data_IF_696896133949
#
_entry.id   IF_696896133949
#
_cell.length_a   1.000
_cell.length_b   1.000
_cell.length_c   1.000
_cell.angle_alpha   90.00
_cell.angle_beta   90.00
_cell.angle_gamma   90.00
#
_symmetry.space_group_name_H-M   'P 1'
#
loop_
_entity.id
_entity.type
_entity.pdbx_description
1 polymer ?
#
# COMPACT_ATOMS: atom_id res chain seq x y z
N UNK A 1 -16.84 -7.34 -16.28
CA UNK A 1 -17.40 -6.18 -16.70
C UNK A 1 -17.46 -5.04 -16.36
N UNK A 2 -17.10 -4.22 -16.99
CA UNK A 2 -17.01 -2.78 -16.45
C UNK A 2 -18.71 -2.08 -16.51
N UNK A 3 -19.02 -0.81 -15.32
CA UNK A 3 -20.23 -0.21 -15.27
C UNK A 3 -20.17 0.99 -16.75
N UNK A 4 -20.92 1.64 -17.58
CA UNK A 4 -21.12 2.39 -17.95
C UNK A 4 -20.53 3.71 -16.92
N UNK A 5 -19.79 4.59 -16.72
CA UNK A 5 -19.78 5.59 -15.97
C UNK A 5 -20.14 6.68 -16.58
N UNK A 6 -20.88 6.83 -15.31
CA UNK A 6 -21.86 8.20 -15.72
C UNK A 6 -21.66 9.62 -16.24
N UNK A 7 -21.86 10.27 -17.51
CA UNK A 7 -21.44 11.60 -17.89
C UNK A 7 -21.73 12.13 -16.96
N UNK A 8 -21.07 13.76 -17.01
CA UNK A 8 -21.37 15.05 -16.51
C UNK A 8 -22.74 15.31 -16.63
N UNK A 9 -23.75 15.00 -16.05
CA UNK A 9 -25.28 16.10 -16.70
C UNK A 9 -26.15 14.48 -16.31
N UNK A 10 -25.49 12.96 -16.22
CA UNK A 10 -26.36 11.96 -16.18
C UNK A 10 -27.14 12.09 -15.43
N UNK A 11 -28.53 12.17 -15.07
CA UNK A 11 -29.29 12.30 -14.12
C UNK A 11 -29.85 10.65 -13.60
N UNK A 12 -29.05 9.96 -14.28
CA UNK A 12 -29.65 8.24 -14.41
C UNK A 12 -29.57 7.76 -12.60
N UNK A 13 -30.57 7.52 -12.12
CA UNK A 13 -31.17 7.23 -10.39
C UNK A 13 -30.35 5.81 -10.98
N UNK A 14 -28.93 5.53 -11.30
CA UNK A 14 -28.35 4.31 -10.66
C UNK A 14 -28.32 3.52 -9.33
N UNK A 15 -28.83 2.71 -9.35
CA UNK A 15 -28.37 1.91 -7.97
C UNK A 15 -27.22 2.07 -7.35
N UNK A 16 -27.19 2.85 -6.32
CA UNK A 16 -25.69 2.57 -5.74
C UNK A 16 -25.53 1.07 -4.91
N UNK A 17 -24.23 0.93 -5.26
CA UNK A 17 -23.98 -0.61 -4.73
C UNK A 17 -23.10 -1.98 -5.43
N UNK A 18 -22.84 -3.13 -5.30
CA UNK A 18 -22.06 -3.65 -5.78
C UNK A 18 -23.00 -4.08 -7.32
N UNK A 19 -22.13 -3.83 -8.37
CA UNK A 19 -22.57 -4.15 -9.93
C UNK A 19 -23.42 -5.20 -10.25
N UNK A 20 -22.56 -6.62 -9.48
CA UNK A 20 -23.12 -7.73 -9.02
C UNK A 20 -23.52 -8.10 -7.53
N UNK A 21 -24.44 -9.00 -7.40
CA UNK A 21 -24.69 -8.88 -6.01
C UNK A 21 -23.91 -10.02 -5.54
N UNK A 22 -23.23 -9.72 -3.71
CA UNK A 22 -22.54 -11.25 -3.50
C UNK A 22 -23.22 -11.95 -3.47
N UNK A 23 -22.36 -13.06 -3.53
CA UNK A 23 -22.53 -14.36 -3.55
C UNK A 23 -22.35 -15.15 -2.28
N UNK A 24 -23.03 -15.90 -1.54
CA UNK A 24 -22.99 -16.64 -0.18
C UNK A 24 -21.36 -17.07 -0.88
N UNK A 25 -20.77 -17.45 0.79
CA UNK A 25 -19.38 -18.50 0.58
C UNK A 25 -19.25 -19.45 -0.10
N UNK A 26 -19.86 -20.41 0.01
CA UNK A 26 -20.20 -21.55 0.15
C UNK A 26 -20.59 -21.94 -1.52
N UNK A 27 -20.67 -21.04 -2.21
CA UNK A 27 -21.05 -20.88 -3.75
C UNK A 27 -19.63 -20.44 -4.13
N UNK A 28 -18.87 -20.39 -3.62
CA UNK A 28 -17.55 -19.55 -4.30
C UNK A 28 -16.53 -21.08 -4.46
N UNK A 29 -16.15 -21.02 -5.60
CA UNK A 29 -14.81 -22.35 -6.15
C UNK A 29 -14.25 -22.46 -4.62
N UNK A 30 -13.79 -24.13 -4.66
CA UNK A 30 -13.00 -24.53 -3.53
C UNK A 30 -11.42 -24.41 -3.63
N UNK A 31 -12.05 -25.08 -4.85
CA UNK A 31 -10.26 -25.33 -5.61
C UNK A 31 -9.82 -24.24 -6.16
N UNK A 32 -8.32 -24.58 -6.23
CA UNK A 32 -7.50 -23.58 -6.36
C UNK A 32 -7.28 -23.08 -8.33
N UNK A 33 -6.99 -22.23 -9.13
CA UNK A 33 -7.49 -22.41 -9.88
C UNK A 33 -5.76 -22.85 -10.53
N UNK A 34 -5.76 -23.49 -11.88
CA UNK A 34 -5.17 -24.52 -12.38
C UNK A 34 -3.69 -23.56 -12.55
N UNK A 35 -2.78 -24.10 -12.21
CA UNK A 35 -1.22 -23.64 -12.84
C UNK A 35 -0.33 -24.63 -13.61
N UNK A 36 0.51 -24.16 -14.83
CA UNK A 36 1.22 -25.17 -15.40
C UNK A 36 1.78 -26.39 -14.40
N UNK A 37 1.79 -27.76 -14.77
CA UNK A 37 2.57 -28.51 -13.99
C UNK A 37 3.54 -28.32 -12.99
N UNK A 38 4.52 -27.31 -13.65
CA UNK A 38 5.81 -27.35 -12.96
C UNK A 38 5.66 -26.02 -11.59
N UNK A 39 4.22 -25.93 -11.27
CA UNK A 39 3.81 -25.03 -9.96
C UNK A 39 2.67 -25.45 -9.46
N UNK A 40 3.04 -24.65 -7.88
CA UNK A 40 1.96 -24.71 -7.30
C UNK A 40 1.56 -23.60 -6.57
N UNK A 41 0.51 -23.05 -5.93
CA UNK A 41 0.01 -22.10 -5.41
C UNK A 41 0.64 -22.26 -3.43
N UNK A 42 1.18 -21.58 -3.11
CA UNK A 42 1.24 -21.43 -1.63
C UNK A 42 1.00 -20.22 -0.34
N UNK A 43 0.34 -20.36 0.86
CA UNK A 43 0.32 -19.23 1.03
C UNK A 43 1.55 -19.12 1.95
N UNK A 44 2.07 -17.46 1.56
CA UNK A 44 3.31 -17.39 1.90
C UNK A 44 3.69 -16.91 3.59
N UNK A 45 3.90 -17.21 4.58
CA UNK A 45 4.15 -17.28 6.04
C UNK A 45 5.18 -16.17 6.53
N UNK A 46 4.36 -14.57 6.31
CA UNK A 46 5.32 -13.44 6.81
C UNK A 46 5.90 -13.40 7.84
N UNK A 47 5.37 -14.55 8.92
CA UNK A 47 5.88 -14.24 10.59
C UNK A 47 7.61 -15.03 10.36
N UNK A 48 7.87 -16.09 9.45
CA UNK A 48 9.42 -16.51 9.11
C UNK A 48 9.82 -15.37 8.26
N UNK A 49 11.26 -15.51 9.15
CA UNK A 49 12.61 -14.61 8.09
C UNK A 49 12.36 -15.18 6.91
N UNK A 50 12.46 -16.18 6.77
CA UNK A 50 12.91 -17.16 5.40
C UNK A 50 12.33 -17.20 4.40
N UNK A 51 10.77 -16.99 4.46
CA UNK A 51 9.41 -16.72 3.67
C UNK A 51 9.40 -15.11 3.62
N UNK A 52 9.62 -14.00 4.57
CA UNK A 52 9.91 -12.77 4.18
C UNK A 52 10.92 -12.18 2.95
N UNK A 53 11.98 -12.97 3.29
CA UNK A 53 13.11 -13.04 2.80
C UNK A 53 12.75 -13.05 1.44
N UNK A 54 12.20 -14.23 1.43
CA UNK A 54 12.07 -14.75 -0.56
C UNK A 54 11.28 -13.56 -0.88
N UNK A 55 9.94 -12.86 -0.55
CA UNK A 55 9.38 -11.97 -0.98
C UNK A 55 10.16 -11.02 -1.18
N UNK A 56 11.04 -10.24 -0.10
CA UNK A 56 11.79 -9.21 0.18
C UNK A 56 12.48 -9.37 -1.59
N UNK A 57 13.40 -10.27 -1.94
CA UNK A 57 14.16 -10.60 -2.71
C UNK A 57 13.34 -10.40 -4.32
N UNK A 58 12.25 -11.28 -3.94
CA UNK A 58 11.55 -11.44 -5.27
C UNK A 58 10.98 -10.04 -5.78
N UNK A 59 11.11 -8.95 -4.66
CA UNK A 59 10.35 -7.70 -5.09
C UNK A 59 11.34 -6.98 -5.36
N UNK A 60 11.83 -6.89 -4.55
CA UNK A 60 13.59 -6.15 -4.98
C UNK A 60 14.15 -6.55 -6.43
N UNK A 61 14.08 -7.21 -7.10
CA UNK A 61 14.46 -7.84 -8.20
C UNK A 61 13.58 -7.64 -9.70
N UNK A 62 12.12 -8.07 -9.28
CA UNK A 62 10.89 -8.39 -10.00
C UNK A 62 9.91 -6.85 -10.15
N UNK A 63 10.22 -6.17 -9.53
CA UNK A 63 8.97 -5.69 -8.76
C UNK A 63 8.35 -4.19 -9.99
N UNK A 64 8.10 -3.64 -9.53
CA UNK A 64 7.49 -1.81 -10.16
C UNK A 64 8.85 -1.21 -10.57
N UNK A 65 9.24 -1.23 -11.63
CA UNK A 65 10.50 0.17 -12.44
C UNK A 65 9.89 0.94 -13.57
N UNK A 66 10.95 1.98 -13.42
CA UNK A 66 10.44 2.97 -14.60
C UNK A 66 10.81 2.24 -15.90
N UNK A 67 10.21 3.30 -16.83
CA UNK A 67 10.14 2.89 -17.92
C UNK A 67 11.76 2.43 -18.56
N UNK A 68 12.52 2.77 -18.26
CA UNK A 68 14.15 3.00 -18.75
C UNK A 68 14.85 1.30 -17.76
N UNK A 69 14.36 1.02 -16.59
CA UNK A 69 14.52 0.11 -16.26
C UNK A 69 15.87 0.45 -15.29
N UNK A 70 15.99 1.79 -15.05
CA UNK A 70 17.04 2.77 -13.90
C UNK A 70 16.77 2.55 -12.79
N UNK A 71 15.31 2.68 -11.84
CA UNK A 71 15.34 2.90 -10.88
C UNK A 71 14.13 1.90 -10.12
N UNK A 72 13.87 1.03 -9.17
CA UNK A 72 12.75 0.52 -8.97
C UNK A 72 12.50 0.41 -7.62
N UNK A 73 11.15 0.07 -7.36
CA UNK A 73 10.73 0.19 -5.73
C UNK A 73 11.70 -1.23 -4.68
N UNK A 74 12.01 -0.44 -4.20
CA UNK A 74 12.74 -1.14 -2.72
C UNK A 74 12.27 -1.11 -1.48
N UNK A 75 11.40 -1.84 -1.04
CA UNK A 75 11.08 -2.43 0.35
C UNK A 75 11.64 -2.82 1.30
N UNK A 76 12.20 -2.23 2.71
CA UNK A 76 12.91 -3.37 3.12
C UNK A 76 11.89 -4.47 3.97
N UNK A 77 12.37 -5.46 4.46
CA UNK A 77 12.02 -6.58 5.45
C UNK A 77 10.86 -6.05 6.38
N UNK A 78 11.48 -4.92 7.09
CA UNK A 78 10.40 -4.14 7.96
C UNK A 78 9.52 -3.78 7.71
N UNK A 79 9.35 -3.43 6.50
CA UNK A 79 8.18 -2.57 5.96
C UNK A 79 7.44 -3.63 5.77
N UNK A 80 8.10 -4.27 4.73
CA UNK A 80 6.97 -5.44 4.26
C UNK A 80 6.60 -6.33 5.30
N UNK A 81 7.03 -6.58 6.42
CA UNK A 81 6.30 -7.11 7.87
C UNK A 81 5.26 -6.45 7.97
N UNK A 82 5.57 -4.71 8.22
CA UNK A 82 4.39 -4.17 8.76
C UNK A 82 3.25 -4.13 8.47
N UNK A 83 3.90 -3.75 6.86
CA UNK A 83 2.25 -3.41 6.01
C UNK A 83 1.66 -5.11 5.94
N UNK A 84 2.08 -5.74 5.83
CA UNK A 84 1.48 -7.22 5.48
C UNK A 84 1.07 -7.27 6.84
N UNK A 85 1.31 -7.07 7.97
CA UNK A 85 0.79 -7.56 9.58
C UNK A 85 -0.08 -6.22 9.88
N UNK A 86 -1.01 -5.69 8.87
CA UNK A 86 -2.20 -4.59 9.31
C UNK A 86 -3.07 -5.60 9.82
N UNK A 87 -3.82 -4.33 10.68
CA UNK A 87 -4.96 -5.28 11.96
C UNK A 87 -5.63 -6.06 10.74
N UNK A 88 -6.03 -7.11 12.29
CA UNK A 88 -6.73 -8.10 11.00
C UNK A 88 -6.60 -8.53 9.47
N UNK A 89 -5.33 -8.60 9.50
CA UNK A 89 -4.97 -9.51 7.85
C UNK A 89 -5.20 -10.26 7.90
N UNK A 90 -5.50 -11.25 6.75
CA UNK A 90 -5.63 -12.69 6.69
C UNK A 90 -4.55 -13.41 5.99
N UNK A 91 -3.95 -14.78 6.81
CA UNK A 91 -2.75 -15.40 6.42
C UNK A 91 -2.95 -15.58 4.84
N UNK A 92 -3.96 -16.15 4.73
CA UNK A 92 -4.41 -16.95 3.39
C UNK A 92 -4.34 -16.04 2.16
N UNK A 93 -4.40 -14.50 2.36
CA UNK A 93 -3.99 -13.86 1.51
C UNK A 93 -2.52 -13.35 0.99
N UNK A 94 -1.73 -13.56 1.60
CA UNK A 94 -0.58 -13.45 1.06
C UNK A 94 -0.41 -15.08 0.31
N UNK A 95 -0.70 -14.69 -1.19
CA UNK A 95 -0.54 -15.79 -2.62
C UNK A 95 0.82 -16.07 -3.12
N UNK A 96 1.41 -16.93 -2.59
CA UNK A 96 2.65 -17.35 -3.48
C UNK A 96 2.57 -18.33 -4.58
N UNK A 97 3.32 -18.10 -5.95
CA UNK A 97 3.61 -19.35 -6.67
C UNK A 97 5.19 -19.43 -6.53
N UNK A 98 5.13 -21.28 -6.41
CA UNK A 98 6.63 -21.63 -6.02
C UNK A 98 7.08 -22.67 -7.31
N UNK A 99 8.34 -22.95 -7.72
CA UNK A 99 8.31 -24.15 -8.66
C UNK A 99 8.23 -25.19 -8.21
N UNK A 100 7.64 -26.37 -8.57
CA UNK A 100 7.58 -27.27 -7.03
C UNK A 100 9.13 -28.40 -7.31
N UNK A 101 9.90 -28.08 -8.49
CA UNK A 101 11.44 -28.62 -8.40
C UNK A 101 12.49 -27.90 -7.49
N UNK A 102 12.27 -27.04 -7.31
CA UNK A 102 13.45 -26.36 -6.49
C UNK A 102 12.79 -25.48 -5.21
N UNK A 103 11.49 -25.35 -5.04
CA UNK A 103 10.72 -24.91 -3.93
C UNK A 103 10.82 -23.18 -4.02
N UNK A 104 11.17 -22.62 -5.16
CA UNK A 104 11.57 -21.10 -5.30
C UNK A 104 10.17 -20.35 -5.61
N UNK A 105 10.12 -19.07 -5.07
CA UNK A 105 9.06 -18.12 -4.85
C UNK A 105 9.55 -17.39 -6.19
N UNK A 106 8.44 -17.50 -7.23
CA UNK A 106 8.29 -16.99 -8.46
C UNK A 106 7.19 -15.93 -8.69
N UNK A 107 6.20 -15.73 -8.20
CA UNK A 107 5.22 -14.85 -7.88
C UNK A 107 4.61 -14.50 -6.76
N UNK A 108 4.13 -13.59 -6.77
CA UNK A 108 3.39 -13.04 -5.20
C UNK A 108 2.19 -12.23 -5.56
N UNK A 109 0.96 -12.07 -4.83
CA UNK A 109 0.11 -10.78 -4.84
C UNK A 109 -0.31 -11.17 -2.92
N UNK A 110 -0.45 -9.56 -2.49
CA UNK A 110 -1.36 -9.59 -1.28
C UNK A 110 -2.08 -8.93 -0.90
N UNK A 111 -3.29 -9.07 -0.23
CA UNK A 111 -4.57 -8.52 0.09
C UNK A 111 -4.42 -8.32 1.61
N UNK A 112 -5.04 -6.45 1.89
CA UNK A 112 -5.13 -6.07 3.02
C UNK A 112 -6.39 -5.48 3.09
N UNK A 113 -6.97 -6.20 4.40
CA UNK A 113 -7.92 -5.60 4.84
C UNK A 113 -8.47 -4.34 4.98
N UNK A 114 -9.64 -4.02 4.47
CA UNK A 114 -9.93 -2.23 4.73
C UNK A 114 -11.28 -2.19 5.06
N UNK A 115 -11.81 -1.53 5.68
CA UNK A 115 -13.59 -0.89 5.96
C UNK A 115 -13.47 0.50 4.69
N UNK A 116 -14.32 0.24 3.68
CA UNK A 116 -14.15 1.90 2.94
C UNK A 116 -15.57 2.12 2.86
N UNK A 117 -15.82 2.97 3.29
CA UNK A 117 -17.23 4.33 2.80
C UNK A 117 -17.23 5.10 1.40
N UNK A 118 -18.09 4.41 0.76
CA UNK A 118 -18.53 5.05 -0.17
C UNK A 118 -20.35 5.63 0.60
N UNK A 119 -19.97 6.90 0.30
CA UNK A 119 -21.34 8.03 0.53
C UNK A 119 -21.47 7.70 1.78
N UNK A 120 -22.84 7.06 2.00
CA UNK A 120 -23.71 6.50 3.20
C UNK A 120 -23.04 5.08 3.50
N UNK A 121 -22.64 4.36 2.96
CA UNK A 121 -22.51 3.08 3.06
C UNK A 121 -21.58 2.84 3.33
N UNK A 122 -20.88 1.66 4.50
CA UNK A 122 -19.34 1.77 4.65
C UNK A 122 -19.61 -0.34 4.09
N UNK A 123 -18.45 -1.03 4.18
CA UNK A 123 -18.49 -2.39 3.82
C UNK A 123 -16.87 -2.80 3.57
N UNK A 124 -16.92 -3.59 3.70
CA UNK A 124 -15.55 -4.53 3.76
C UNK A 124 -14.37 -4.39 2.37
N UNK A 125 -13.78 -4.19 2.18
CA UNK A 125 -12.96 -4.24 0.79
C UNK A 125 -11.56 -5.27 1.75
N UNK A 126 -11.03 -5.25 -0.24
CA UNK A 126 -9.58 -6.46 0.24
C UNK A 126 -8.60 -4.97 -0.96
N UNK A 127 -7.48 -4.23 -0.10
CA UNK A 127 -6.71 -3.47 -0.90
C UNK A 127 -5.93 -4.70 -1.44
N UNK A 128 -5.38 -4.72 -2.57
CA UNK A 128 -4.51 -5.72 -3.70
C UNK A 128 -3.20 -4.80 -4.02
N UNK A 129 -2.17 -5.50 -3.19
CA UNK A 129 -0.82 -5.00 -3.16
C UNK A 129 0.28 -5.69 -3.57
N UNK A 130 1.47 -5.67 -3.41
CA UNK A 130 2.70 -6.24 -4.31
C UNK A 130 2.43 -7.61 -5.06
N UNK A 131 1.61 -7.11 -6.20
CA UNK A 131 1.59 -7.86 -7.21
C UNK A 131 2.64 -7.92 -8.37
N UNK A 132 3.60 -9.28 -8.08
CA UNK A 132 5.29 -9.64 -9.06
C UNK A 132 4.52 -10.87 -9.02
N UNK A 133 5.72 -10.99 -10.74
CA UNK A 133 6.04 -12.34 -11.40
C UNK A 133 7.23 -11.89 -11.98
N UNK A 134 7.89 -12.91 -11.20
CA UNK A 134 9.44 -12.80 -11.90
C UNK A 134 9.79 -12.81 -13.50
N UNK A 135 10.50 -12.27 -13.76
CA UNK A 135 10.98 -11.45 -15.16
C UNK A 135 10.84 -12.11 -16.02
N UNK A 136 11.30 -13.34 -15.89
CA UNK A 136 11.24 -14.66 -16.64
C UNK A 136 9.81 -15.75 -17.21
N UNK A 137 8.88 -14.72 -16.35
CA UNK A 137 7.50 -15.52 -16.18
C UNK A 137 6.41 -14.79 -16.79
N UNK A 138 6.81 -13.29 -17.11
CA UNK A 138 6.03 -12.71 -17.19
C UNK A 138 5.24 -12.82 -18.79
N UNK A 139 5.41 -13.48 -19.75
CA UNK A 139 5.17 -14.12 -20.71
C UNK A 139 3.99 -15.31 -20.59
N UNK A 140 4.05 -16.03 -19.42
CA UNK A 140 3.35 -17.43 -18.65
C UNK A 140 2.26 -16.67 -18.35
N UNK A 141 1.47 -15.36 -18.43
CA UNK A 141 0.27 -15.07 -17.92
C UNK A 141 -0.02 -15.55 -16.52
N UNK A 142 0.70 -15.30 -15.87
CA UNK A 142 0.60 -15.90 -14.51
C UNK A 142 -0.01 -14.76 -13.95
N UNK A 143 0.16 -13.43 -13.86
CA UNK A 143 -0.53 -12.45 -13.03
C UNK A 143 -2.26 -12.61 -13.16
N UNK A 144 -2.65 -12.81 -14.19
CA UNK A 144 -4.37 -13.13 -14.08
C UNK A 144 -4.39 -14.33 -13.55
N UNK A 145 -3.75 -15.52 -13.53
CA UNK A 145 -3.81 -16.34 -12.40
C UNK A 145 -3.97 -16.28 -10.92
N UNK A 146 -3.06 -15.36 -10.66
CA UNK A 146 -3.09 -14.97 -9.45
C UNK A 146 -4.20 -14.41 -9.19
N UNK A 147 -4.33 -12.91 -9.76
CA UNK A 147 -5.51 -12.21 -9.64
C UNK A 147 -6.51 -13.11 -9.04
N UNK A 148 -7.00 -14.14 -9.90
CA UNK A 148 -8.08 -14.92 -9.74
C UNK A 148 -7.81 -15.94 -8.48
N UNK A 149 -6.76 -16.01 -8.18
CA UNK A 149 -6.68 -16.83 -7.18
C UNK A 149 -7.10 -16.21 -5.25
N UNK A 150 -5.83 -15.00 -5.73
CA UNK A 150 -6.40 -13.91 -4.55
C UNK A 150 -7.98 -13.32 -4.50
N UNK A 151 -8.65 -13.23 -5.60
CA UNK A 151 -9.93 -13.19 -5.27
C UNK A 151 -10.81 -14.16 -4.94
N UNK A 152 -10.41 -15.42 -5.35
CA UNK A 152 -11.18 -16.60 -5.27
C UNK A 152 -11.11 -16.76 -3.29
N UNK A 153 -9.61 -16.55 -2.79
CA UNK A 153 -9.59 -16.76 -1.51
C UNK A 153 -10.26 -15.35 -0.84
N UNK A 154 -10.08 -14.30 -1.39
CA UNK A 154 -11.17 -12.74 -0.57
C UNK A 154 -12.31 -13.52 -0.57
N UNK A 155 -13.02 -14.01 -2.08
CA UNK A 155 -14.87 -14.27 -1.66
C UNK A 155 -14.89 -15.62 -0.74
N UNK A 156 -14.16 -16.43 -0.72
CA UNK A 156 -14.37 -17.14 1.01
C UNK A 156 -14.49 -16.74 1.92
N UNK A 157 -13.59 -15.91 2.17
CA UNK A 157 -13.94 -14.32 3.43
C UNK A 157 -15.08 -13.94 3.14
N UNK A 158 -16.16 -14.25 2.41
CA UNK A 158 -17.16 -13.20 2.34
C UNK A 158 -16.91 -11.54 1.97
N UNK A 159 -15.65 -11.07 1.09
CA UNK A 159 -15.20 -10.53 0.57
C UNK A 159 -15.31 -10.24 -0.68
N UNK A 160 -15.95 -9.31 -1.86
CA UNK A 160 -16.10 -9.36 -3.31
C UNK A 160 -15.63 -8.01 -3.55
N UNK A 161 -15.33 -6.95 -2.70
CA UNK A 161 -14.81 -5.94 -3.60
C UNK A 161 -13.24 -5.66 -3.65
N UNK A 162 -12.63 -5.35 -4.19
CA UNK A 162 -11.07 -4.92 -3.49
C UNK A 162 -10.98 -3.60 -4.51
N UNK A 163 -9.81 -2.79 -4.23
CA UNK A 163 -9.37 -1.81 -4.38
C UNK A 163 -7.67 -2.16 -4.90
N UNK A 164 -7.39 -1.31 -5.88
CA UNK A 164 -5.98 -1.59 -6.21
C UNK A 164 -5.40 -0.26 -6.64
N UNK A 165 -4.22 0.24 -6.95
CA UNK A 165 -3.40 1.34 -7.20
C UNK A 165 -2.73 0.57 -9.22
N UNK A 166 -2.73 1.47 -9.15
CA UNK A 166 -1.25 1.21 -10.72
C UNK A 166 -0.55 2.55 -11.08
N UNK A 167 0.68 2.27 -11.18
CA UNK A 167 1.72 3.83 -11.86
C UNK A 167 1.27 4.34 -12.87
N UNK A 168 0.00 3.13 -13.81
CA UNK A 168 -0.26 3.87 -15.46
C UNK A 168 -1.67 3.95 -14.86
N UNK A 169 -2.06 5.37 -15.82
CA UNK A 169 -3.72 5.18 -16.15
C UNK A 169 -4.12 4.42 -16.38
N UNK A 170 -5.34 3.78 -15.77
CA UNK A 170 -6.18 2.85 -15.45
C UNK A 170 -7.17 3.45 -16.88
N UNK A 171 -7.91 2.35 -17.44
CA UNK A 171 -9.23 2.74 -18.41
C UNK A 171 -10.69 3.80 -18.17
N UNK A 172 -10.81 3.03 -16.43
CA UNK A 172 -11.73 3.88 -16.33
C UNK A 172 -11.11 4.00 -14.48
N UNK A 173 -10.69 5.14 -13.83
CA UNK A 173 -10.07 4.99 -12.69
C UNK A 173 -11.04 5.69 -11.84
N UNK A 174 -11.39 5.21 -10.49
CA UNK A 174 -11.94 5.80 -9.91
C UNK A 174 -11.58 7.18 -9.84
N UNK A 175 -9.77 7.69 -9.09
CA UNK A 175 -9.58 8.63 -8.62
C UNK A 175 -7.94 8.37 -9.65
N UNK A 176 -6.90 9.21 -9.41
CA UNK A 176 -5.93 9.42 -10.09
C UNK A 176 -5.21 10.89 -9.22
N UNK A 177 -3.83 10.59 -9.02
CA UNK A 177 -3.26 11.20 -7.78
C UNK A 177 -2.01 11.28 -8.47
N UNK A 178 -1.81 12.58 -8.32
CA UNK A 178 -0.03 13.19 -8.73
C UNK A 178 0.47 13.39 -7.76
N UNK A 179 1.80 12.48 -7.90
CA UNK A 179 3.21 12.45 -7.21
C UNK A 179 3.94 13.83 -7.14
N UNK A 180 4.11 14.63 -5.53
CA UNK A 180 5.07 15.62 -5.72
C UNK A 180 6.39 15.14 -4.73
N UNK A 181 7.33 15.45 -5.47
CA UNK A 181 9.29 15.51 -4.78
C UNK A 181 9.59 16.40 -3.91
N UNK A 182 9.68 16.13 -2.89
CA UNK A 182 10.67 17.54 -1.99
C UNK A 182 11.93 16.79 -2.03
N UNK A 183 12.64 17.10 -2.52
CA UNK A 183 14.48 16.60 -2.69
C UNK A 183 14.73 17.07 -1.22
N UNK A 184 15.17 16.39 -0.55
CA UNK A 184 15.32 15.93 0.87
C UNK A 184 17.42 16.27 0.59
N UNK A 185 17.99 15.67 0.17
CA UNK A 185 19.39 15.02 -0.77
C UNK A 185 19.36 15.61 -1.82
N UNK A 186 19.73 17.12 -2.23
CA UNK A 186 20.14 17.34 -3.76
C UNK A 186 20.73 16.74 -4.40
N UNK A 187 22.29 16.58 -4.01
CA UNK A 187 23.41 15.86 -3.99
C UNK A 187 23.24 14.48 -4.40
N UNK A 188 22.97 13.93 -4.05
CA UNK A 188 22.98 12.37 -4.26
C UNK A 188 21.52 12.00 -5.04
N UNK A 189 20.45 13.04 -5.34
CA UNK A 189 19.44 12.65 -6.21
C UNK A 189 20.26 13.05 -7.33
N UNK A 190 21.00 14.00 -7.26
CA UNK A 190 21.42 14.18 -8.79
C UNK A 190 22.78 13.13 -9.43
N UNK A 191 23.35 12.69 -8.15
CA UNK A 191 24.74 12.01 -8.16
C UNK A 191 24.19 10.00 -8.82
N UNK A 192 22.99 9.86 -8.59
CA UNK A 192 22.11 8.90 -9.25
C UNK A 192 21.36 9.05 -10.29
N UNK A 193 21.18 10.20 -10.81
CA UNK A 193 20.67 10.35 -12.08
C UNK A 193 18.99 10.79 -12.07
N UNK A 194 18.38 10.54 -10.40
CA UNK A 194 16.79 10.76 -9.88
C UNK A 194 16.72 12.27 -10.53
N UNK A 195 17.59 13.54 -10.47
CA UNK A 195 17.00 14.38 -10.54
C UNK A 195 18.34 15.16 -11.29
N UNK A 196 18.54 16.61 -11.77
CA UNK A 196 19.31 17.11 -12.38
C UNK A 196 19.76 18.66 -11.71
N UNK A 197 20.58 19.09 -11.86
CA UNK A 197 20.49 20.55 -11.62
C UNK A 197 20.24 21.59 -12.54
N UNK A 198 19.86 22.65 -12.32
CA UNK A 198 18.89 23.53 -13.35
C UNK A 198 20.20 23.71 -14.19
N UNK A 199 19.74 24.41 -15.38
CA UNK A 199 20.32 24.72 -16.27
C UNK A 199 21.05 26.44 -15.76
N UNK A 200 22.15 26.76 -15.88
CA UNK A 200 22.83 28.32 -15.12
C UNK A 200 22.66 28.10 -13.48
N UNK A 201 22.69 26.81 -12.64
CA UNK A 201 22.92 26.58 -11.43
C UNK A 201 24.00 26.09 -10.68
N UNK A 202 24.68 26.10 -9.88
CA UNK A 202 25.79 24.95 -9.35
C UNK A 202 25.10 24.38 -8.45
N UNK A 203 25.90 23.29 -8.40
CA UNK A 203 25.34 22.01 -7.09
C UNK A 203 25.24 22.80 -6.26
N UNK A 204 25.67 23.76 -5.59
CA UNK A 204 26.14 24.40 -3.91
C UNK A 204 24.60 24.97 -3.90
N UNK A 205 24.46 25.88 -5.32
CA UNK A 205 23.12 26.54 -5.32
C UNK A 205 21.53 26.22 -5.21
N UNK A 206 21.82 25.26 -6.05
CA UNK A 206 21.24 24.09 -5.96
C UNK A 206 20.49 23.10 -4.44
N UNK A 207 21.34 22.83 -3.99
CA UNK A 207 21.47 22.23 -2.37
C UNK A 207 21.23 23.00 -1.38
N UNK A 208 21.34 24.54 -1.58
CA UNK A 208 21.00 25.63 -0.94
C UNK A 208 19.07 25.85 -1.16
N UNK A 209 19.09 26.03 -1.93
CA UNK A 209 17.23 25.99 -2.49
C UNK A 209 16.82 24.64 -1.64
N UNK A 210 17.28 24.14 -1.60
CA UNK A 210 16.22 22.55 -0.95
C UNK A 210 16.81 22.58 0.45
N UNK A 211 17.60 23.40 1.22
CA UNK A 211 17.92 23.50 2.92
C UNK A 211 17.03 23.71 3.60
N UNK A 212 17.41 22.58 4.82
CA UNK A 212 16.04 23.13 5.48
C UNK A 212 16.48 23.56 7.02
N UNK A 213 15.56 24.41 7.86
CA UNK A 213 16.03 24.65 8.80
C UNK A 213 16.69 23.76 9.50
N UNK A 214 17.72 23.85 10.79
CA UNK A 214 18.43 23.36 12.02
C UNK A 214 16.80 22.68 12.74
N UNK A 215 16.19 23.46 13.06
CA UNK A 215 15.27 23.60 13.86
C UNK A 215 13.77 23.74 13.55
N UNK A 216 12.88 22.96 13.88
CA UNK A 216 11.34 23.43 13.65
C UNK A 216 11.21 24.22 14.88
N UNK A 217 10.39 25.20 14.15
CA UNK A 217 9.39 26.85 15.30
C UNK A 217 7.98 26.55 15.32
N UNK A 218 7.37 25.26 14.84
CA UNK A 218 6.05 24.66 15.17
C UNK A 218 5.65 24.15 16.59
N UNK A 219 5.39 25.55 17.28
CA UNK A 219 4.53 25.58 18.71
C UNK A 219 3.88 23.87 19.04
N UNK A 220 4.14 22.99 19.64
CA UNK A 220 3.27 22.02 20.16
C UNK A 220 3.63 20.82 19.33
N UNK A 221 4.64 20.89 18.35
CA UNK A 221 5.12 20.02 17.20
C UNK A 221 6.26 19.09 18.31
N UNK A 222 5.87 17.71 18.19
CA UNK A 222 6.16 16.21 19.18
C UNK A 222 5.91 15.07 18.19
N UNK A 223 6.63 14.32 18.54
CA UNK A 223 6.37 12.62 17.85
C UNK A 223 5.10 12.22 18.76
N UNK A 224 4.71 11.79 17.79
CA UNK A 224 3.02 11.43 18.06
C UNK A 224 3.09 9.49 19.34
N UNK A 225 2.46 9.67 20.51
CA UNK A 225 2.30 8.47 21.13
C UNK A 225 1.08 7.62 21.20
N UNK A 226 1.09 6.48 21.77
CA UNK A 226 0.10 5.66 21.59
C UNK A 226 -0.93 6.20 22.65
N UNK A 227 -0.95 7.25 23.18
CA UNK A 227 -1.74 8.18 23.83
C UNK A 227 -2.83 9.24 23.10
N UNK A 228 -2.10 9.49 21.68
CA UNK A 228 -2.54 10.21 20.49
C UNK A 228 -3.53 9.56 19.99
N UNK A 229 -3.51 8.26 19.98
CA UNK A 229 -4.53 7.69 18.98
C UNK A 229 -5.93 7.54 18.76
N UNK A 230 -6.62 7.99 20.24
CA UNK A 230 -8.08 8.63 19.79
C UNK A 230 -7.89 10.07 19.40
N UNK A 231 -7.28 10.86 19.61
CA UNK A 231 -7.34 12.19 19.05
C UNK A 231 -6.98 12.26 17.77
N UNK A 232 -6.11 11.53 16.63
CA UNK A 232 -5.72 11.43 15.40
C UNK A 232 -6.50 11.11 15.29
N UNK A 233 -6.84 9.54 15.23
CA UNK A 233 -8.29 8.94 14.68
C UNK A 233 -9.43 9.86 14.71
N UNK A 234 -10.11 10.56 15.55
CA UNK A 234 -10.88 11.53 15.36
C UNK A 234 -10.92 12.69 14.38
N UNK A 235 -9.81 13.28 14.48
CA UNK A 235 -9.22 14.44 13.74
C UNK A 235 -9.29 13.57 11.95
N UNK A 236 -8.95 12.33 11.97
CA UNK A 236 -8.72 11.84 10.39
C UNK A 236 -9.90 11.40 9.71
N UNK A 237 -11.09 11.17 11.18
CA UNK A 237 -12.10 10.64 10.64
C UNK A 237 -13.07 11.88 10.25
N UNK A 238 -12.70 13.08 10.73
CA UNK A 238 -13.39 14.15 10.24
C UNK A 238 -13.08 14.70 9.35
N UNK A 239 -11.54 14.31 9.21
CA UNK A 239 -10.72 15.12 7.68
C UNK A 239 -11.55 13.95 6.35
N UNK A 240 -11.35 12.86 6.73
CA UNK A 240 -12.29 12.03 5.78
C UNK A 240 -13.77 11.75 5.14
N UNK A 241 -14.26 12.31 6.16
CA UNK A 241 -16.00 12.47 5.87
C UNK A 241 -16.42 13.75 5.06
N UNK A 242 -14.78 13.95 4.43
CA UNK A 242 -15.14 15.46 3.15
C UNK A 242 -15.54 14.92 1.97
N UNK A 243 -15.22 13.44 2.23
CA UNK A 243 -14.73 13.08 0.68
C UNK A 243 -15.92 11.83 0.25
N UNK A 244 -16.35 11.54 -0.37
CA UNK A 244 -17.42 10.73 -1.08
C UNK A 244 -16.70 9.52 -1.00
N UNK A 245 -15.77 9.06 -1.35
CA UNK A 245 -15.08 7.37 -1.12
C UNK A 245 -14.00 7.98 -0.08
N UNK A 246 -14.26 7.34 1.01
CA UNK A 246 -12.31 7.08 2.12
C UNK A 246 -12.96 5.78 2.57
N UNK A 247 -11.48 5.44 3.20
CA UNK A 247 -11.53 4.12 3.87
C UNK A 247 -11.87 4.90 5.67
N UNK A 248 -12.01 4.42 6.19
CA UNK A 248 -12.70 3.97 7.44
C UNK A 248 -11.79 3.55 8.61
N UNK A 249 -11.01 4.22 9.62
CA UNK A 249 -9.95 3.43 10.29
C UNK A 249 -10.75 3.49 11.70
N UNK A 250 -10.05 2.16 12.29
CA UNK A 250 -10.51 1.85 13.63
C UNK A 250 -9.40 2.27 14.54
N UNK A 251 -8.91 2.49 15.63
CA UNK A 251 -7.99 2.76 16.47
C UNK A 251 -6.77 2.07 16.38
N UNK A 252 -7.39 0.55 16.26
CA UNK A 252 -6.66 0.02 16.07
C UNK A 252 -5.12 -0.37 14.75
N UNK A 253 -5.83 0.00 13.66
CA UNK A 253 -5.67 0.69 12.33
C UNK A 253 -4.71 2.43 12.86
N UNK A 254 -4.96 3.10 13.30
CA UNK A 254 -4.43 4.48 13.69
C UNK A 254 -3.81 3.84 14.29
N UNK A 255 -3.20 3.16 15.45
CA UNK A 255 -2.08 2.67 15.99
C UNK A 255 -1.04 2.16 14.94
N UNK A 256 -1.60 1.01 14.14
CA UNK A 256 -1.02 0.65 13.41
C UNK A 256 0.19 1.77 12.38
N UNK A 257 -0.79 2.00 12.08
CA UNK A 257 -0.06 2.96 11.01
C UNK A 257 0.49 4.21 11.49
N UNK A 258 0.56 4.60 12.81
CA UNK A 258 0.87 6.19 12.75
C UNK A 258 1.88 5.99 14.37
N UNK A 259 1.83 4.61 14.90
CA UNK A 259 2.49 4.72 16.55
C UNK A 259 3.92 4.14 15.98
N UNK A 260 5.02 4.36 16.39
CA UNK A 260 6.46 3.56 16.02
C UNK A 260 6.43 2.84 16.91
N UNK A 261 6.37 1.68 16.16
CA UNK A 261 6.57 0.00 17.24
C UNK A 261 8.26 0.48 18.01
N UNK A 262 8.34 -0.33 18.73
CA UNK A 262 9.45 -0.36 19.41
C UNK A 262 9.93 -1.48 18.44
N UNK A 263 11.41 -1.47 18.26
CA UNK A 263 12.32 -2.25 17.66
C UNK A 263 12.14 -3.65 18.04
N UNK A 264 11.98 -4.81 17.23
CA UNK A 264 11.72 -5.40 17.84
C UNK A 264 13.55 -6.59 17.73
N UNK A 265 14.52 -5.72 17.42
CA UNK A 265 15.54 -6.28 17.66
C UNK A 265 16.71 -5.39 17.32
N UNK A 266 17.70 -5.37 17.45
CA UNK A 266 18.76 -4.10 17.49
C UNK A 266 18.62 -3.15 16.63
N UNK A 267 18.90 -4.46 15.04
CA UNK A 267 18.97 -3.90 13.50
C UNK A 267 17.95 -3.45 13.10
N UNK A 268 16.40 -3.61 13.70
CA UNK A 268 14.94 -3.12 13.11
C UNK A 268 15.24 -1.68 12.93
N UNK A 269 14.79 -1.72 11.67
CA UNK A 269 14.70 -0.07 11.08
C UNK A 269 13.38 0.55 11.54
N UNK A 270 12.88 1.73 12.37
CA UNK A 270 11.89 2.45 11.98
C UNK A 270 10.83 2.18 10.77
N UNK A 271 10.18 1.80 10.50
CA UNK A 271 9.14 2.09 9.19
C UNK A 271 8.14 3.65 9.02
N UNK A 272 7.79 4.23 10.10
CA UNK A 272 7.39 5.28 10.39
C UNK A 272 7.34 6.31 11.52
N UNK A 273 7.20 7.38 10.98
CA UNK A 273 7.35 8.51 12.06
C UNK A 273 5.89 9.24 11.76
N UNK A 274 5.16 9.61 12.92
CA UNK A 274 4.38 10.35 13.14
C UNK A 274 4.69 11.52 13.84
N UNK A 275 4.05 12.48 13.38
CA UNK A 275 4.26 14.20 14.74
C UNK A 275 2.58 14.43 15.01
N UNK A 276 2.32 14.78 15.79
CA UNK A 276 1.48 16.10 15.86
C UNK A 276 1.28 17.33 16.86
N UNK A 277 0.40 18.29 16.38
CA UNK A 277 0.48 19.63 16.97
C UNK A 277 -0.15 19.58 17.92
N UNK A 278 0.10 20.03 18.90
CA UNK A 278 -0.84 19.85 20.46
C UNK A 278 -1.00 21.35 21.18
N UNK A 279 -1.97 21.97 20.88
CA UNK A 279 -2.92 23.33 21.44
C UNK A 279 -2.39 23.26 22.77
N UNK A 280 -2.10 24.52 23.73
CA UNK A 280 -1.79 24.71 24.79
C UNK A 280 -2.92 23.67 25.62
N UNK A 281 -4.10 23.93 25.20
CA UNK A 281 -5.36 22.80 26.01
C UNK A 281 -5.34 21.89 25.67
N UNK A 282 -4.35 21.09 25.45
CA UNK A 282 -4.20 19.58 25.14
C UNK A 282 -4.84 18.94 24.02
N UNK A 283 -5.16 19.79 23.15
CA UNK A 283 -6.32 19.34 21.91
C UNK A 283 -5.12 18.86 20.76
N UNK A 284 -5.79 18.44 20.33
CA UNK A 284 -4.75 17.69 18.71
C UNK A 284 -5.39 18.80 17.45
N UNK A 285 -4.34 19.44 16.98
CA UNK A 285 -4.55 20.59 15.74
C UNK A 285 -4.60 19.93 14.54
N UNK A 286 -3.20 19.11 14.43
CA UNK A 286 -2.67 18.34 13.12
C UNK A 286 -2.57 17.15 13.43
N UNK A 287 -2.13 16.46 12.38
CA UNK A 287 -0.85 15.36 12.68
C UNK A 287 -0.25 15.34 11.19
N UNK A 288 0.72 14.58 11.28
CA UNK A 288 1.64 14.16 9.72
C UNK A 288 2.25 12.84 10.10
N UNK A 289 2.41 12.19 9.07
CA UNK A 289 3.41 10.71 8.68
C UNK A 289 3.90 10.72 8.09
N UNK A 290 5.40 9.76 7.77
CA UNK A 290 6.44 9.60 6.99
C UNK A 290 6.38 8.20 6.85
N UNK A 291 6.67 7.52 5.76
CA UNK A 291 6.89 6.20 5.83
C UNK A 291 8.50 6.40 5.75
N UNK A 292 9.53 5.84 6.05
CA UNK A 292 10.86 5.48 5.82
C UNK A 292 10.73 4.95 4.53
N UNK A 293 11.18 5.78 3.60
CA UNK A 293 11.53 5.16 1.71
C UNK A 293 13.16 5.42 2.20
N UNK A 294 14.31 4.62 2.46
CA UNK A 294 15.75 4.44 2.43
C UNK A 294 15.54 4.70 0.87
#
# INVERSE_FOLDING_TARGET
KTQPVNQPGDKSDVPMGAIEPNKPPENVRSEPYALPSDFEFVTVNMDRDEELKEVYDLLTHHYVEDGEATMRFKYTPDFLRWVLHHPNYNKAWHVGVRVKSSQKLVAFIAGIPQELRVRDTAFHVTEINFLCVHKRLRTKRMAPVLIKEITRRCNQSGIFQAIYTAGQVLPTPISCARYYHRTLRARKLVEIGFSSVPRGMTMEEHEARFALPSTTSVPGLREMQASDVPAVGRLLRRYMARFDMAPRFSDAEVRHMFVRAAPTTPAAQPVIWAYVVEAPNGSCLLYTSDAADD
#
